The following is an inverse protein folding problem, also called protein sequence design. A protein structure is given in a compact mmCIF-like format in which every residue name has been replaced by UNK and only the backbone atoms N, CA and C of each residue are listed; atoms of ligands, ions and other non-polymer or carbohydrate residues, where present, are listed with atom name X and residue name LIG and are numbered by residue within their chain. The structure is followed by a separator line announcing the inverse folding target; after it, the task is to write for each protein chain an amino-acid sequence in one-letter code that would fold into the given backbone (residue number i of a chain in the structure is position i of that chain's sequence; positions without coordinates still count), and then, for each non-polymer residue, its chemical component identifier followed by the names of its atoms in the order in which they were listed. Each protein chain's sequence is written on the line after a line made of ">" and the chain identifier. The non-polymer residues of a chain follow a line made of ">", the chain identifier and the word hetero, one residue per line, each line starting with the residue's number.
data_IF_572000432720
#
_entry.id   IF_572000432720
#
_cell.length_a   1.000
_cell.length_b   1.000
_cell.length_c   1.000
_cell.angle_alpha   90.00
_cell.angle_beta   90.00
_cell.angle_gamma   90.00
#
_symmetry.space_group_name_H-M   'P 1'
#
loop_
_entity.id
_entity.type
_entity.pdbx_description
1 polymer ?
#
# COMPACT_ATOMS: atom_id res chain seq x y z
N UNK A 1 0.15 15.68 -9.32
CA UNK A 1 0.18 15.55 -7.20
C UNK A 1 1.07 14.64 -7.07
N UNK A 2 2.15 15.33 -6.29
CA UNK A 2 2.91 14.24 -5.82
C UNK A 2 2.73 14.68 -3.74
N UNK A 3 2.80 13.54 -3.74
CA UNK A 3 2.22 12.91 -2.66
C UNK A 3 3.73 13.68 -1.60
N UNK A 4 3.59 14.16 -0.13
CA UNK A 4 4.31 14.73 0.68
C UNK A 4 4.57 13.75 1.95
N UNK A 5 5.77 13.74 1.81
CA UNK A 5 6.25 12.81 3.09
C UNK A 5 5.67 12.74 4.26
N UNK A 6 5.01 12.01 5.18
CA UNK A 6 3.95 11.28 6.45
C UNK A 6 2.53 11.69 5.28
N UNK A 7 2.30 11.63 4.32
CA UNK A 7 1.05 11.49 3.76
C UNK A 7 0.36 10.06 3.37
N UNK A 8 -0.69 9.67 3.73
CA UNK A 8 -1.04 8.22 3.84
C UNK A 8 -1.68 7.88 2.49
N UNK A 9 -1.16 7.15 1.78
CA UNK A 9 -2.02 6.73 0.38
C UNK A 9 -3.00 5.72 0.80
N UNK A 10 -4.37 5.21 0.35
CA UNK A 10 -5.19 4.53 0.20
C UNK A 10 -4.91 3.79 -1.20
N UNK A 11 -4.43 2.23 -1.17
CA UNK A 11 -4.50 2.05 -2.78
C UNK A 11 -5.84 0.73 -2.26
N UNK A 12 -6.66 1.03 -3.53
CA UNK A 12 -7.56 -0.38 -3.39
C UNK A 12 -7.60 -1.25 -5.38
N UNK A 13 -7.02 -2.80 -5.12
CA UNK A 13 -6.77 -3.55 -5.91
C UNK A 13 -7.51 -4.61 -5.57
N UNK A 14 -7.92 -5.26 -7.10
CA UNK A 14 -8.61 -6.36 -7.41
C UNK A 14 -7.74 -7.74 -7.33
N UNK A 15 -6.34 -7.60 -7.27
CA UNK A 15 -5.53 -8.74 -7.81
C UNK A 15 -5.30 -9.07 -6.61
N UNK A 16 -4.94 -10.61 -6.56
CA UNK A 16 -4.41 -11.16 -4.97
C UNK A 16 -3.14 -11.09 -5.14
N UNK A 17 -2.22 -10.83 -6.21
CA UNK A 17 -0.54 -10.50 -6.40
C UNK A 17 -0.38 -8.87 -5.28
N UNK A 18 -1.05 -8.11 -5.67
CA UNK A 18 -0.74 -6.80 -4.79
C UNK A 18 -0.44 -7.29 -3.43
N UNK A 19 -0.97 -7.80 -2.62
CA UNK A 19 -0.57 -7.81 -1.31
C UNK A 19 1.10 -8.21 -1.22
N UNK A 20 1.68 -9.09 -1.93
CA UNK A 20 3.22 -9.13 -2.05
C UNK A 20 3.93 -7.98 -2.32
N UNK A 21 3.43 -7.56 -3.55
CA UNK A 21 4.05 -6.40 -4.54
C UNK A 21 4.08 -5.24 -3.68
N UNK A 22 2.99 -4.71 -2.94
CA UNK A 22 2.72 -3.70 -1.98
C UNK A 22 3.71 -3.81 -0.55
N UNK A 23 4.02 -5.08 -0.02
CA UNK A 23 5.10 -5.38 0.83
C UNK A 23 6.00 -5.17 0.31
N UNK A 24 6.70 -5.47 -0.67
CA UNK A 24 7.96 -5.99 -1.10
C UNK A 24 7.96 -4.20 -1.42
N UNK A 25 7.32 -3.31 -2.07
CA UNK A 25 7.32 -2.11 -2.48
C UNK A 25 7.58 -1.37 -1.38
N UNK A 26 6.67 -0.82 -0.37
CA UNK A 26 6.85 -0.72 0.98
C UNK A 26 8.65 -0.79 1.39
N UNK A 27 8.54 -2.13 1.57
CA UNK A 27 10.07 -2.40 1.98
C UNK A 27 11.24 -1.77 0.92
N UNK A 28 11.41 -1.55 0.04
CA UNK A 28 12.48 -1.83 -0.85
C UNK A 28 12.49 0.82 -1.27
N UNK A 29 11.29 1.49 -1.40
CA UNK A 29 11.06 2.43 -1.25
C UNK A 29 10.92 2.94 0.14
N UNK A 30 11.71 2.10 1.19
CA UNK A 30 11.31 3.24 2.93
C UNK A 30 10.50 3.38 3.03
N UNK A 31 8.85 3.16 2.45
CA UNK A 31 7.64 3.38 2.31
C UNK A 31 7.20 2.26 3.93
N UNK A 32 6.20 3.13 4.83
CA UNK A 32 6.23 2.59 5.84
C UNK A 32 4.33 1.92 5.32
N UNK A 33 4.91 0.56 5.11
CA UNK A 33 3.40 -0.44 5.22
C UNK A 33 2.35 -0.21 6.23
N UNK A 34 1.13 0.80 6.43
CA UNK A 34 0.05 0.75 7.69
C UNK A 34 -0.62 -0.66 7.87
N UNK A 35 -1.05 -0.70 6.52
CA UNK A 35 -2.15 -1.77 6.37
C UNK A 35 -2.60 -2.48 5.27
N UNK A 36 -2.56 -3.87 5.35
CA UNK A 36 -3.18 -4.83 4.52
C UNK A 36 -4.28 -5.37 5.04
N UNK A 37 -5.24 -5.58 3.98
CA UNK A 37 -7.05 -6.35 4.08
C UNK A 37 -7.25 -6.54 2.93
N UNK A 38 -7.88 -7.46 3.62
CA UNK A 38 -8.70 -8.19 2.07
C UNK A 38 -10.43 -7.86 2.47
N UNK A 39 -11.11 -7.23 1.68
CA UNK A 39 -12.16 -6.65 1.90
C UNK A 39 -12.99 -7.75 0.28
N UNK A 40 -13.51 -8.87 0.78
CA UNK A 40 -14.45 -9.32 -0.13
C UNK A 40 -13.47 -10.02 -1.69
N UNK A 41 -13.32 -9.22 -2.70
CA UNK A 41 -12.54 -9.10 -3.83
C UNK A 41 -11.54 -8.29 -4.07
N UNK A 42 -11.34 -7.27 -2.90
CA UNK A 42 -10.79 -6.37 -3.43
C UNK A 42 -9.73 -6.31 -1.84
N UNK A 43 -8.36 -5.48 -2.29
CA UNK A 43 -7.23 -5.68 -1.57
C UNK A 43 -6.80 -4.06 -1.73
N UNK A 44 -6.69 -3.65 -0.15
CA UNK A 44 -6.88 -2.76 0.39
C UNK A 44 -5.29 -2.72 1.01
N UNK A 45 -4.65 -1.94 0.88
CA UNK A 45 -3.21 -1.55 1.08
C UNK A 45 -3.33 0.61 1.51
N UNK A 46 -2.93 0.54 2.71
CA UNK A 46 -2.03 1.36 3.53
C UNK A 46 -1.17 1.54 3.44
N UNK A 47 -0.43 2.83 2.50
CA UNK A 47 0.86 2.92 2.67
C UNK A 47 1.26 4.37 3.26
N UNK A 48 2.18 4.80 4.23
CA UNK A 48 2.51 6.21 4.51
C UNK A 48 4.10 6.39 3.79
N UNK A 49 3.87 7.18 3.02
CA UNK A 49 5.43 8.06 2.47
C UNK A 49 6.39 8.58 3.59
N UNK A 50 7.53 7.80 3.21
CA UNK A 50 8.78 8.49 4.01
C UNK A 50 8.58 10.07 3.43
#
# INVERSE_FOLDING_TARGET
>A
ATLQSGQSLLVRSTDPGSMRDFAAFAKQTGNELLSQETVGNDFVHVLKRR
#
